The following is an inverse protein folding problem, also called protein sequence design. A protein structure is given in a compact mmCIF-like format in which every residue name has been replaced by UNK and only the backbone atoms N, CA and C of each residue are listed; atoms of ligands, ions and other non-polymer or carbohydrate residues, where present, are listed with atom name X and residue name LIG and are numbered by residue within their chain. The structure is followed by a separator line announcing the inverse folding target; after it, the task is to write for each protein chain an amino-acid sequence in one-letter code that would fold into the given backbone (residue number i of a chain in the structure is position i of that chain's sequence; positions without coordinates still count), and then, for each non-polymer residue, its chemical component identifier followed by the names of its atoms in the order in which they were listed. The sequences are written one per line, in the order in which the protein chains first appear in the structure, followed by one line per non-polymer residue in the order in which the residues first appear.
data_IF_245048750132
#
_entry.id   IF_245048750132
#
_cell.length_a   1.000
_cell.length_b   1.000
_cell.length_c   1.000
_cell.angle_alpha   90.00
_cell.angle_beta   90.00
_cell.angle_gamma   90.00
#
_symmetry.space_group_name_H-M   'P 1'
#
loop_
_entity.id
_entity.type
_entity.pdbx_description
1 polymer ?
#
# COMPACT_ATOMS: atom_id res chain seq x y z
N UNK A 1 -6.15 8.83 17.50
CA UNK A 1 -4.69 9.37 17.75
C UNK A 1 -3.67 7.71 18.01
N UNK A 2 -4.22 6.83 18.28
CA UNK A 2 -3.72 5.19 17.91
C UNK A 2 -2.77 5.18 16.60
N UNK A 3 -4.03 5.34 15.53
CA UNK A 3 -3.12 4.88 14.33
C UNK A 3 -1.85 5.67 14.02
N UNK A 4 -1.78 7.30 14.78
CA UNK A 4 -0.80 8.07 14.38
C UNK A 4 0.45 7.45 15.11
N UNK A 5 0.07 6.74 16.54
CA UNK A 5 1.33 6.30 17.09
C UNK A 5 1.68 4.93 16.50
N UNK A 6 1.13 4.18 16.09
CA UNK A 6 1.24 2.60 15.35
C UNK A 6 1.93 3.51 13.95
N UNK A 7 1.71 4.48 13.16
CA UNK A 7 2.31 5.04 12.19
C UNK A 7 3.69 5.34 12.40
N UNK A 8 3.86 5.86 13.73
CA UNK A 8 5.37 6.38 13.91
C UNK A 8 6.49 5.59 14.61
N UNK A 9 5.76 3.91 15.01
CA UNK A 9 6.45 2.35 14.85
C UNK A 9 7.06 1.89 13.60
N UNK A 10 5.88 2.08 12.94
CA UNK A 10 5.91 1.35 11.26
C UNK A 10 7.06 2.40 10.75
N UNK A 11 6.96 3.94 10.68
CA UNK A 11 7.73 4.74 9.52
C UNK A 11 9.74 4.36 10.59
N UNK A 12 9.47 4.33 11.61
CA UNK A 12 11.20 4.40 12.67
C UNK A 12 11.21 3.43 13.14
N UNK A 13 11.77 2.28 12.57
CA UNK A 13 11.55 0.89 13.48
C UNK A 13 12.86 0.70 14.11
N UNK A 14 13.83 2.10 13.95
CA UNK A 14 15.03 1.66 14.99
C UNK A 14 14.67 2.07 15.99
N UNK A 15 13.78 2.94 16.43
CA UNK A 15 13.36 3.61 17.66
C UNK A 15 13.26 2.58 19.07
N UNK A 16 13.89 2.75 20.24
CA UNK A 16 13.33 2.39 21.06
C UNK A 16 12.05 1.39 21.42
N UNK A 17 11.66 2.26 21.58
CA UNK A 17 9.84 1.62 21.33
C UNK A 17 9.23 0.86 20.62
N UNK A 18 10.02 0.92 19.33
CA UNK A 18 9.66 -0.25 17.95
C UNK A 18 10.69 -1.42 18.32
N UNK A 19 11.63 -1.30 18.87
CA UNK A 19 12.64 -2.29 19.34
C UNK A 19 12.07 -3.61 20.28
N UNK A 20 12.00 -2.46 21.80
CA UNK A 20 10.92 -3.36 22.82
C UNK A 20 9.65 -4.03 22.55
N UNK A 21 9.05 -3.00 21.25
CA UNK A 21 7.86 -3.89 20.91
C UNK A 21 8.12 -4.84 20.36
N UNK A 22 8.62 -5.20 19.49
CA UNK A 22 9.03 -6.03 18.25
C UNK A 22 9.66 -7.23 18.90
N UNK A 23 10.55 -6.96 19.92
CA UNK A 23 11.63 -8.12 21.09
C UNK A 23 10.70 -8.89 21.92
N UNK A 24 9.21 -8.32 22.04
CA UNK A 24 8.64 -8.59 23.26
C UNK A 24 7.34 -8.95 22.33
N UNK A 25 6.78 -8.73 21.29
CA UNK A 25 5.13 -9.10 20.92
C UNK A 25 5.80 -9.67 19.08
N UNK A 26 6.59 -9.41 18.65
CA UNK A 26 6.81 -9.60 17.43
C UNK A 26 8.34 -9.67 16.80
N UNK A 27 8.80 -10.70 17.57
CA UNK A 27 10.67 -11.57 17.29
C UNK A 27 10.95 -11.21 15.92
N UNK A 28 10.19 -12.41 15.57
CA UNK A 28 10.39 -12.68 14.18
C UNK A 28 9.59 -12.48 12.74
N UNK A 29 8.14 -11.78 13.02
CA UNK A 29 7.04 -11.07 11.71
C UNK A 29 7.43 -9.47 12.04
N UNK A 30 6.33 -9.17 10.98
CA UNK A 30 6.24 -7.73 10.91
C UNK A 30 5.07 -7.47 12.20
N UNK A 31 4.66 -6.11 12.58
CA UNK A 31 3.46 -5.99 13.00
C UNK A 31 2.26 -5.69 13.02
N UNK A 32 2.27 -6.04 11.76
CA UNK A 32 0.96 -6.06 10.84
C UNK A 32 0.61 -7.26 11.14
N UNK A 33 1.18 -8.52 11.08
CA UNK A 33 1.37 -10.36 10.98
C UNK A 33 1.38 -9.89 12.52
N UNK A 34 1.41 -9.23 13.35
CA UNK A 34 1.71 -9.93 15.19
C UNK A 34 0.48 -10.16 15.93
N UNK A 35 0.67 -11.44 16.52
CA UNK A 35 -0.75 -11.98 16.89
C UNK A 35 -0.83 -11.28 18.42
N UNK A 36 -1.86 -11.07 19.02
CA UNK A 36 -2.23 -10.26 20.40
C UNK A 36 -1.34 -11.63 21.64
N UNK A 37 -1.40 -12.86 21.38
CA UNK A 37 -0.82 -13.69 22.27
C UNK A 37 -2.01 -13.98 23.61
N UNK A 38 -1.03 -14.28 24.60
CA UNK A 38 -1.54 -14.61 26.16
C UNK A 38 -0.85 -13.34 26.70
N UNK A 39 -2.05 -12.47 27.85
CA UNK A 39 -1.87 -11.73 28.41
C UNK A 39 -0.73 -10.54 27.94
N UNK A 40 -1.54 -9.97 27.11
CA UNK A 40 -0.75 -8.74 26.50
C UNK A 40 -1.11 -7.67 27.28
N UNK A 41 0.07 -6.34 27.25
CA UNK A 41 0.09 -4.94 28.19
C UNK A 41 -1.12 -4.05 27.30
N UNK A 42 -1.56 -3.14 28.33
CA UNK A 42 -2.92 -2.46 27.35
C UNK A 42 -1.92 -1.51 26.21
N UNK A 43 -0.99 -1.39 26.50
CA UNK A 43 -0.48 -0.59 25.36
C UNK A 43 -0.22 -1.22 24.24
N UNK A 44 -0.13 -2.65 24.44
CA UNK A 44 -0.09 -4.09 22.78
C UNK A 44 -1.33 -3.74 22.55
N UNK A 45 -2.43 -4.18 23.47
CA UNK A 45 -3.73 -4.23 22.96
C UNK A 45 -4.38 -3.42 22.03
N UNK A 46 -3.98 -2.13 22.82
CA UNK A 46 -4.75 -0.80 22.01
C UNK A 46 -3.90 -0.47 20.78
N UNK A 47 -2.50 -0.49 20.30
CA UNK A 47 -1.82 -0.96 19.31
C UNK A 47 -2.40 -1.82 18.17
N UNK A 48 -2.51 -3.37 18.64
CA UNK A 48 -3.36 -4.01 17.86
C UNK A 48 -4.30 -3.91 17.72
N UNK A 49 -5.00 -2.87 18.01
CA UNK A 49 -6.85 -2.73 17.78
C UNK A 49 -7.01 -2.31 16.82
N UNK A 50 -5.58 -1.04 16.72
CA UNK A 50 -5.14 0.30 15.61
C UNK A 50 -4.78 -0.61 14.23
N UNK A 51 -3.82 -1.78 14.23
CA UNK A 51 -3.51 -2.66 12.90
C UNK A 51 -4.46 -2.60 11.82
N UNK A 52 -6.06 -3.24 12.00
CA UNK A 52 -6.77 -3.67 11.04
C UNK A 52 -6.65 -2.06 10.01
N UNK A 53 -7.15 -0.79 11.29
CA UNK A 53 -7.50 0.25 10.78
C UNK A 53 -6.57 1.07 9.72
N UNK A 54 -5.33 0.56 10.53
CA UNK A 54 -4.25 1.35 9.57
C UNK A 54 -4.37 0.80 8.10
N UNK A 55 -4.28 -1.23 8.64
CA UNK A 55 -4.27 -1.51 7.31
C UNK A 55 -5.35 -1.44 5.98
N UNK A 56 -6.54 -0.97 6.49
CA UNK A 56 -7.70 -0.84 5.51
C UNK A 56 -7.02 1.00 5.38
N UNK A 57 -6.74 1.68 5.53
CA UNK A 57 -5.83 2.97 4.91
C UNK A 57 -4.80 2.75 4.31
N UNK A 58 -3.83 1.58 4.31
CA UNK A 58 -2.76 1.70 3.49
C UNK A 58 -2.87 1.74 2.20
N UNK A 59 -2.05 2.38 1.29
CA UNK A 59 -2.27 1.93 -0.28
C UNK A 59 -0.47 2.15 -1.13
N UNK A 60 -0.79 1.67 -1.89
CA UNK A 60 0.98 1.28 -2.63
C UNK A 60 0.83 3.10 -3.15
N UNK A 61 2.26 3.61 -2.75
CA UNK A 61 3.09 5.15 -3.84
C UNK A 61 3.20 3.78 -4.60
N UNK A 62 2.70 4.32 -6.54
CA UNK A 62 4.04 3.54 -7.56
C UNK A 62 5.02 4.11 -7.36
N UNK A 63 6.19 3.39 -7.51
CA UNK A 63 7.46 4.09 -7.94
C UNK A 63 7.52 3.53 -9.55
N UNK A 64 8.28 2.15 -9.25
CA UNK A 64 8.72 1.06 -10.83
C UNK A 64 7.11 0.56 -11.04
N UNK A 65 6.10 0.44 -10.18
CA UNK A 65 4.98 -0.74 -10.56
C UNK A 65 4.71 -1.95 -10.64
N UNK A 66 6.43 -2.56 -10.77
CA UNK A 66 6.87 -3.83 -10.63
C UNK A 66 5.91 -4.49 -9.61
N UNK A 67 5.76 -4.34 -8.86
CA UNK A 67 5.53 -4.84 -7.21
C UNK A 67 3.81 -4.93 -7.37
N UNK A 68 3.21 -3.97 -7.92
CA UNK A 68 1.51 -3.73 -7.91
C UNK A 68 0.95 -4.24 -8.95
N UNK A 69 0.28 -5.26 -8.36
CA UNK A 69 -0.72 -5.64 -9.24
C UNK A 69 -2.17 -4.70 -9.31
N UNK A 70 -2.71 -4.27 -10.28
CA UNK A 70 -3.54 -3.63 -10.84
C UNK A 70 -5.12 -3.74 -10.28
N UNK A 71 -5.19 -5.12 -10.03
CA UNK A 71 -6.44 -5.36 -9.61
C UNK A 71 -6.83 -5.67 -8.78
N UNK A 72 -5.56 -6.40 -7.79
CA UNK A 72 -5.81 -6.92 -6.85
C UNK A 72 -5.24 -5.84 -5.50
N UNK A 73 -4.23 -5.03 -5.76
CA UNK A 73 -3.74 -4.19 -4.40
C UNK A 73 -4.15 -3.09 -4.34
N UNK A 74 -4.06 -2.46 -3.50
CA UNK A 74 -4.88 -1.14 -3.43
C UNK A 74 -3.82 0.14 -3.62
N UNK A 75 -3.77 0.94 -4.82
CA UNK A 75 -2.93 1.94 -4.81
C UNK A 75 -3.61 3.32 -5.86
N UNK A 76 -5.16 2.79 -6.28
CA UNK A 76 -5.79 4.07 -6.68
C UNK A 76 -6.09 4.78 -5.60
N UNK A 77 -6.35 6.03 -5.39
CA UNK A 77 -6.72 6.93 -4.39
C UNK A 77 -8.47 7.14 -4.35
N UNK A 78 -9.12 6.28 -4.19
CA UNK A 78 -10.44 5.71 -3.60
C UNK A 78 -11.35 5.49 -2.65
N UNK A 79 -12.36 6.35 -2.41
CA UNK A 79 -13.04 6.42 -0.99
C UNK A 79 -13.07 4.99 -0.33
N UNK A 80 -13.63 4.00 -1.48
CA UNK A 80 -13.78 2.94 -0.79
C UNK A 80 -13.32 1.44 -1.09
N UNK A 81 -12.48 1.16 -1.89
CA UNK A 81 -11.38 0.08 -2.06
C UNK A 81 -9.98 0.12 -2.19
N UNK A 82 -9.61 1.58 -2.49
CA UNK A 82 -8.83 1.78 -3.57
C UNK A 82 -7.76 0.85 -4.43
N UNK A 83 -8.54 0.09 -5.04
CA UNK A 83 -8.91 -0.04 -6.12
C UNK A 83 -10.09 -0.72 -7.01
N UNK A 84 -9.01 -0.50 -8.53
CA UNK A 84 -10.07 0.19 -9.81
C UNK A 84 -11.32 -1.02 -9.75
N UNK A 85 -12.39 -0.40 -10.35
CA UNK A 85 -14.05 -0.71 -10.64
C UNK A 85 -13.32 -1.19 -11.94
N UNK A 86 -13.06 -1.31 -12.90
CA UNK A 86 -12.84 -2.01 -14.21
C UNK A 86 -11.87 -3.46 -14.01
N UNK A 87 -13.28 -4.12 -14.17
CA UNK A 87 -12.30 -5.46 -14.53
C UNK A 87 -11.56 -5.51 -15.76
N UNK A 88 -10.44 -6.85 -15.07
CA UNK A 88 -9.53 -7.42 -16.33
C UNK A 88 -10.29 -7.83 -17.76
N UNK A 89 -9.56 -7.05 -18.66
CA UNK A 89 -10.22 -7.16 -19.86
C UNK A 89 -8.84 -8.03 -21.16
N UNK A 90 -8.44 -6.90 -21.07
CA UNK A 90 -7.24 -6.94 -22.27
C UNK A 90 -5.76 -7.95 -21.45
N UNK A 91 -5.65 -7.30 -20.42
CA UNK A 91 -4.48 -7.89 -19.85
C UNK A 91 -4.66 -8.77 -18.37
N UNK A 92 -3.60 -9.60 -18.51
CA UNK A 92 -3.97 -10.66 -16.75
C UNK A 92 -4.33 -9.87 -16.07
N UNK A 93 -5.28 -11.12 -15.29
CA UNK A 93 -5.71 -10.38 -14.02
C UNK A 93 -4.89 -10.12 -12.89
N UNK A 94 -3.32 -10.83 -13.46
CA UNK A 94 -2.50 -10.57 -12.46
C UNK A 94 -1.28 -9.64 -12.75
N UNK A 95 -1.47 -8.96 -13.72
CA UNK A 95 -0.92 -8.13 -14.78
C UNK A 95 -0.51 -6.96 -13.41
N UNK A 96 0.75 -6.22 -13.54
CA UNK A 96 1.43 -5.31 -12.54
C UNK A 96 1.33 -4.04 -13.22
N UNK A 97 1.47 -2.77 -12.34
CA UNK A 97 0.90 -1.37 -12.98
C UNK A 97 2.16 -0.92 -13.62
N UNK A 98 3.10 -1.32 -14.35
CA UNK A 98 4.73 -1.04 -15.14
C UNK A 98 4.05 -1.15 -16.28
N UNK A 99 2.98 -2.28 -16.75
CA UNK A 99 2.69 -2.69 -17.61
C UNK A 99 1.63 -1.27 -18.68
N UNK A 100 1.23 -0.28 -17.68
CA UNK A 100 0.22 1.08 -17.79
C UNK A 100 1.37 2.10 -17.86
N UNK A 101 3.02 1.85 -17.39
CA UNK A 101 3.85 2.87 -17.52
C UNK A 101 4.77 2.95 -19.23
N UNK A 102 4.84 3.30 -19.32
CA UNK A 102 5.83 3.70 -20.91
C UNK A 102 7.37 3.71 -20.78
N UNK A 103 8.07 2.71 -21.00
CA UNK A 103 9.26 2.39 -20.43
C UNK A 103 10.43 3.59 -20.79
N UNK A 104 9.91 4.32 -21.79
CA UNK A 104 11.12 5.32 -21.98
C UNK A 104 10.80 6.97 -21.58
N UNK A 105 9.50 7.23 -21.16
CA UNK A 105 8.93 8.47 -20.69
C UNK A 105 8.86 8.63 -19.49
N UNK A 106 8.72 7.23 -18.75
CA UNK A 106 8.30 7.18 -17.58
C UNK A 106 7.53 7.65 -17.06
N UNK A 107 6.06 7.96 -17.59
CA UNK A 107 4.99 8.47 -17.85
C UNK A 107 4.25 7.40 -17.97
N UNK A 108 2.28 7.84 -17.17
CA UNK A 108 0.90 6.93 -17.96
C UNK A 108 1.34 6.77 -19.21
N UNK A 109 1.16 5.63 -19.39
CA UNK A 109 0.60 5.02 -20.72
C UNK A 109 -1.00 5.22 -21.24
N UNK A 110 -1.22 7.20 -21.60
CA UNK A 110 -2.59 7.21 -21.28
C UNK A 110 -3.52 6.53 -22.81
N UNK A 111 -3.36 5.39 -23.69
CA UNK A 111 -4.38 5.27 -24.41
C UNK A 111 -4.56 3.57 -23.83
N UNK A 112 -3.31 3.43 -23.49
CA UNK A 112 -3.54 2.11 -23.00
C UNK A 112 -4.82 2.51 -21.37
N UNK A 113 -4.02 3.34 -20.47
CA UNK A 113 -4.99 3.90 -19.16
C UNK A 113 -6.75 3.77 -19.78
N UNK A 114 -6.60 4.84 -20.93
CA UNK A 114 -8.12 5.22 -22.20
C UNK A 114 -9.19 3.85 -21.97
N UNK A 115 -8.03 2.67 -22.62
CA UNK A 115 -8.96 1.55 -23.20
C UNK A 115 -8.87 0.48 -21.44
N UNK A 116 -8.38 0.36 -20.61
CA UNK A 116 -8.64 -0.44 -19.59
C UNK A 116 -9.49 -0.07 -18.56
N UNK A 117 -9.56 1.33 -18.26
CA UNK A 117 -10.48 1.92 -17.30
C UNK A 117 -11.53 2.63 -17.59
N UNK A 118 -12.17 2.63 -16.62
CA UNK A 118 -13.55 3.65 -16.77
C UNK A 118 -13.15 5.71 -16.55
N UNK A 119 -13.64 6.54 -16.68
CA UNK A 119 -13.91 7.38 -16.19
C UNK A 119 -12.93 7.96 -15.26
N UNK A 120 -14.00 7.59 -14.11
CA UNK A 120 -13.57 7.97 -12.43
C UNK A 120 -11.79 7.22 -11.99
N UNK A 121 -12.16 6.09 -12.90
CA UNK A 121 -10.93 5.10 -12.59
C UNK A 121 -8.90 5.81 -13.55
N UNK A 122 -9.53 6.32 -14.71
CA UNK A 122 -8.60 6.90 -15.06
C UNK A 122 -8.19 8.33 -15.19
N UNK A 123 -9.24 9.62 -14.28
CA UNK A 123 -9.19 10.41 -13.44
C UNK A 123 -7.66 10.56 -11.95
N UNK A 124 -7.95 9.43 -11.47
CA UNK A 124 -7.56 9.31 -10.52
C UNK A 124 -5.54 8.55 -10.78
N UNK A 125 -5.71 7.62 -11.55
CA UNK A 125 -4.58 7.26 -12.00
C UNK A 125 -3.60 7.88 -12.86
N UNK A 126 -4.21 8.72 -13.48
CA UNK A 126 -3.56 10.00 -14.27
C UNK A 126 -3.22 11.44 -13.30
N UNK A 127 -3.69 11.60 -12.28
CA UNK A 127 -3.79 12.15 -11.30
C UNK A 127 -2.47 12.07 -10.13
N UNK A 128 -2.23 10.23 -10.42
CA UNK A 128 -1.10 9.86 -9.30
C UNK A 128 0.47 10.35 -9.74
N UNK A 129 1.12 11.54 -9.10
CA UNK A 129 2.58 11.36 -9.48
C UNK A 129 3.18 10.41 -9.57
N UNK A 130 4.12 9.89 -10.79
CA UNK A 130 4.95 9.09 -11.09
C UNK A 130 5.96 9.26 -10.03
N UNK A 131 7.23 8.41 -9.51
CA UNK A 131 8.45 8.73 -8.98
C UNK A 131 9.19 9.47 -10.14
N UNK A 132 9.40 9.92 -10.67
CA UNK A 132 10.72 10.31 -11.78
C UNK A 132 12.38 9.51 -10.99
N UNK A 133 12.49 8.27 -10.75
CA UNK A 133 13.36 7.76 -10.76
C UNK A 133 13.21 6.13 -10.46
N UNK A 134 14.45 5.32 -10.21
CA UNK A 134 14.46 3.77 -9.74
C UNK A 134 14.00 3.73 -8.19
N UNK A 135 12.96 4.37 -8.06
CA UNK A 135 11.93 4.55 -6.63
C UNK A 135 11.22 3.24 -6.03
N UNK A 136 11.35 2.01 -5.54
CA UNK A 136 10.94 0.74 -5.39
C UNK A 136 9.45 1.29 -4.83
N UNK A 137 8.35 0.67 -5.03
CA UNK A 137 7.39 0.22 -4.92
C UNK A 137 7.07 0.48 -3.13
N UNK A 138 6.72 1.62 -2.38
CA UNK A 138 6.23 0.93 -0.96
C UNK A 138 4.85 1.21 -0.33
N UNK A 139 4.30 0.23 0.44
CA UNK A 139 3.10 1.02 0.78
C UNK A 139 2.78 1.99 2.21
N UNK A 140 2.15 2.71 1.80
CA UNK A 140 1.76 3.85 2.32
C UNK A 140 0.76 4.15 3.17
#
# INVERSE_FOLDING_TARGET
MLAKQLWRILSNPTSLAARILKARYFPNTSILEAKIGYRPSYAWRSISSAVPLICAGLRWRIGSGSLVRVWLDPWIPRPSTFKPVSRPFLLHPEATVDKLIDPNSGEWNIPLVEILFHPPDREAILSLPLGHGVFSDITI
#
